data_IF_558181478688
#
_entry.id   IF_558181478688
#
_cell.length_a   1.000
_cell.length_b   1.000
_cell.length_c   1.000
_cell.angle_alpha   90.00
_cell.angle_beta   90.00
_cell.angle_gamma   90.00
#
_symmetry.space_group_name_H-M   'P 1'
#
loop_
_entity.id
_entity.type
_entity.pdbx_description
1 polymer ?
#
# COMPACT_ATOMS: atom_id res chain seq x y z
N UNK A 1 8.52 14.11 -78.96
CA UNK A 1 9.15 13.81 -77.84
C UNK A 1 9.11 14.77 -76.43
N UNK A 2 9.40 15.87 -76.66
CA UNK A 2 9.45 17.07 -75.58
C UNK A 2 7.59 16.73 -74.96
N UNK A 3 6.74 17.16 -75.70
CA UNK A 3 5.33 17.09 -75.53
C UNK A 3 4.62 15.42 -74.14
N UNK A 4 5.55 14.79 -74.76
CA UNK A 4 5.80 13.14 -74.07
C UNK A 4 6.09 13.43 -72.64
N UNK A 5 7.66 14.24 -72.12
CA UNK A 5 7.81 14.43 -70.97
C UNK A 5 7.16 15.45 -70.10
N UNK A 6 6.38 16.53 -70.76
CA UNK A 6 5.61 17.01 -70.10
C UNK A 6 4.72 16.70 -69.55
N UNK A 7 3.91 15.87 -70.65
CA UNK A 7 2.60 15.12 -69.77
C UNK A 7 3.13 14.56 -68.65
N UNK A 8 3.84 13.60 -68.91
CA UNK A 8 4.20 12.22 -67.61
C UNK A 8 5.32 12.75 -66.28
N UNK A 9 5.34 14.72 -66.57
CA UNK A 9 6.03 15.11 -65.01
C UNK A 9 4.74 16.26 -64.13
N UNK A 10 3.35 16.25 -65.26
CA UNK A 10 2.04 16.91 -65.09
C UNK A 10 1.70 15.27 -64.32
N UNK A 11 1.63 14.41 -64.47
CA UNK A 11 0.48 13.31 -64.39
C UNK A 11 1.81 12.68 -62.77
N UNK A 12 3.09 12.86 -62.70
CA UNK A 12 3.95 12.97 -61.77
C UNK A 12 3.34 13.84 -60.43
N UNK A 13 3.52 15.11 -60.94
CA UNK A 13 3.18 15.86 -60.11
C UNK A 13 1.34 16.10 -59.43
N UNK A 14 0.80 15.45 -60.23
CA UNK A 14 -0.76 15.29 -60.17
C UNK A 14 -0.61 14.31 -58.93
N UNK A 15 0.25 13.38 -59.13
CA UNK A 15 0.02 11.71 -58.04
C UNK A 15 0.66 12.48 -56.42
N UNK A 16 1.68 13.42 -56.81
CA UNK A 16 2.78 13.37 -55.44
C UNK A 16 1.72 14.38 -54.69
N UNK A 17 0.64 15.38 -55.41
CA UNK A 17 0.37 16.48 -54.98
C UNK A 17 -1.32 15.81 -53.88
N UNK A 18 -1.34 15.00 -54.72
CA UNK A 18 -2.84 13.74 -53.91
C UNK A 18 -2.26 12.86 -52.96
N UNK A 19 -0.95 12.62 -53.04
CA UNK A 19 -0.03 11.66 -51.78
C UNK A 19 0.04 13.15 -50.65
N UNK A 20 0.79 14.12 -50.82
CA UNK A 20 0.72 14.89 -49.78
C UNK A 20 -0.67 15.22 -49.19
N UNK A 21 -2.07 15.79 -50.18
CA UNK A 21 -2.98 16.09 -49.33
C UNK A 21 -3.21 14.61 -48.51
N UNK A 22 -3.23 13.32 -49.28
CA UNK A 22 -3.87 12.27 -48.18
C UNK A 22 -3.21 11.86 -46.99
N UNK A 23 -1.87 12.66 -47.03
CA UNK A 23 -0.82 12.28 -46.26
C UNK A 23 -0.97 13.41 -44.56
N UNK A 24 -1.27 14.85 -45.23
CA UNK A 24 -1.76 16.12 -44.19
C UNK A 24 -3.19 15.51 -43.69
N UNK A 25 -3.92 14.68 -44.76
CA UNK A 25 -5.08 14.77 -43.91
C UNK A 25 -5.28 13.58 -42.86
N UNK A 26 -4.62 12.39 -43.15
CA UNK A 26 -4.40 11.56 -42.26
C UNK A 26 -3.86 11.85 -40.99
N UNK A 27 -2.49 12.59 -41.14
CA UNK A 27 -1.55 13.34 -40.13
C UNK A 27 -3.53 14.63 -39.03
N UNK A 28 -3.71 14.79 -39.60
CA UNK A 28 -4.77 15.58 -39.04
C UNK A 28 -6.21 14.86 -38.53
N UNK A 29 -6.46 14.10 -38.79
CA UNK A 29 -7.25 13.07 -38.18
C UNK A 29 -6.53 12.16 -37.02
N UNK A 30 -5.63 11.53 -37.26
CA UNK A 30 -4.25 11.26 -35.98
C UNK A 30 -4.07 12.45 -34.94
N UNK A 31 -4.11 14.04 -35.07
CA UNK A 31 -3.62 14.80 -33.92
C UNK A 31 -5.37 14.74 -33.38
N UNK A 32 -6.20 14.82 -34.09
CA UNK A 32 -7.63 15.39 -33.54
C UNK A 32 -7.58 13.78 -32.35
N UNK A 33 -7.31 12.67 -33.11
CA UNK A 33 -7.64 11.48 -32.24
C UNK A 33 -7.13 11.59 -30.84
N UNK A 34 -5.90 11.92 -30.77
CA UNK A 34 -4.78 12.07 -29.61
C UNK A 34 -5.23 13.25 -28.67
N UNK A 35 -5.95 13.89 -29.25
CA UNK A 35 -6.27 15.16 -28.43
C UNK A 35 -7.54 15.07 -27.64
N UNK A 36 -8.44 14.32 -28.63
CA UNK A 36 -9.39 13.57 -27.74
C UNK A 36 -9.53 12.44 -26.58
N UNK A 37 -8.20 11.43 -27.33
CA UNK A 37 -8.10 11.07 -25.98
C UNK A 37 -7.58 10.85 -24.89
N UNK A 38 -6.59 12.34 -25.44
CA UNK A 38 -6.24 13.60 -24.05
C UNK A 38 -6.97 13.73 -23.10
N UNK A 39 -8.36 14.70 -24.03
CA UNK A 39 -9.03 14.84 -23.12
C UNK A 39 -10.42 14.07 -22.83
N UNK A 40 -10.15 12.63 -23.04
CA UNK A 40 -11.27 12.01 -22.08
C UNK A 40 -10.57 11.56 -21.20
N UNK A 41 -9.40 11.51 -21.10
CA UNK A 41 -8.68 10.63 -20.01
C UNK A 41 -8.61 11.60 -18.71
N UNK A 42 -8.39 13.07 -18.90
CA UNK A 42 -8.21 14.09 -18.02
C UNK A 42 -9.55 14.47 -17.86
N UNK A 43 -10.98 13.63 -18.20
CA UNK A 43 -12.28 14.32 -17.80
C UNK A 43 -12.70 13.04 -17.04
N UNK A 44 -12.03 11.81 -17.52
CA UNK A 44 -12.55 10.92 -16.63
C UNK A 44 -11.30 11.14 -15.03
N UNK A 45 -10.02 11.58 -14.91
CA UNK A 45 -9.51 11.65 -14.03
C UNK A 45 -10.28 12.79 -13.20
N UNK A 46 -10.35 13.97 -13.54
CA UNK A 46 -11.31 14.63 -12.94
C UNK A 46 -12.90 14.68 -12.68
N UNK A 47 -13.74 13.34 -13.30
CA UNK A 47 -15.17 12.93 -12.84
C UNK A 47 -14.41 11.91 -11.41
N UNK A 48 -13.18 10.85 -11.97
CA UNK A 48 -12.87 10.68 -10.29
C UNK A 48 -12.89 10.95 -9.22
N UNK A 49 -12.42 12.15 -9.15
CA UNK A 49 -11.82 13.15 -8.08
C UNK A 49 -13.11 13.79 -8.01
N UNK A 50 -13.88 14.50 -8.51
CA UNK A 50 -15.47 15.12 -8.47
C UNK A 50 -15.95 14.10 -7.70
N UNK A 51 -16.17 12.78 -8.01
CA UNK A 51 -17.18 11.64 -7.33
C UNK A 51 -16.45 11.57 -5.90
N UNK A 52 -15.29 11.16 -5.81
CA UNK A 52 -14.49 11.04 -4.72
C UNK A 52 -14.97 12.43 -3.74
N UNK A 53 -14.69 13.69 -4.08
CA UNK A 53 -14.73 15.04 -3.29
C UNK A 53 -16.93 15.03 -3.36
N UNK A 54 -17.62 14.52 -4.13
CA UNK A 54 -19.20 14.25 -3.48
C UNK A 54 -19.47 13.24 -2.94
N UNK A 55 -18.69 11.72 -2.75
CA UNK A 55 -18.79 11.00 -1.92
C UNK A 55 -18.31 11.77 -0.28
N UNK A 56 -17.45 12.89 -0.33
CA UNK A 56 -16.71 13.06 0.98
C UNK A 56 -17.83 13.58 1.23
N UNK A 57 -18.35 15.18 0.71
CA UNK A 57 -19.40 15.69 0.88
C UNK A 57 -20.90 15.00 1.22
N UNK A 58 -21.10 14.00 0.54
CA UNK A 58 -22.40 13.37 1.55
C UNK A 58 -22.24 12.63 2.34
N UNK A 59 -20.86 12.05 2.82
CA UNK A 59 -21.04 11.19 4.11
C UNK A 59 -21.26 12.29 5.37
N UNK A 60 -21.84 11.84 6.27
CA UNK A 60 -21.93 12.34 7.67
C UNK A 60 -21.01 12.36 8.20
N UNK A 61 -20.48 13.28 9.30
CA UNK A 61 -19.89 13.49 10.22
C UNK A 61 -19.78 12.28 10.88
N UNK A 62 -20.71 11.22 11.06
CA UNK A 62 -20.94 10.00 12.04
C UNK A 62 -20.22 9.25 11.36
N UNK A 63 -20.50 9.07 10.29
CA UNK A 63 -20.00 7.76 9.68
C UNK A 63 -18.44 7.82 9.44
N UNK A 64 -17.80 9.46 8.84
CA UNK A 64 -16.38 9.46 9.40
C UNK A 64 -15.81 9.40 10.38
N UNK A 65 -16.62 9.66 11.44
CA UNK A 65 -16.25 9.14 13.23
C UNK A 65 -15.63 7.95 13.11
N UNK A 66 -16.91 7.04 12.90
CA UNK A 66 -17.19 5.79 12.55
C UNK A 66 -15.85 5.13 12.43
N UNK A 67 -15.39 5.59 11.36
CA UNK A 67 -14.79 5.21 10.19
C UNK A 67 -12.99 5.73 10.99
N UNK A 68 -13.09 6.22 11.19
CA UNK A 68 -11.78 7.20 12.34
C UNK A 68 -11.87 6.10 13.50
N UNK A 69 -12.21 5.64 14.32
CA UNK A 69 -12.65 5.03 15.82
C UNK A 69 -12.29 3.47 14.86
N UNK A 70 -13.29 3.17 14.15
CA UNK A 70 -12.33 1.80 13.73
C UNK A 70 -11.49 1.75 13.55
N UNK A 71 -10.38 2.47 12.61
CA UNK A 71 -9.19 2.11 12.01
C UNK A 71 -8.42 2.17 12.94
N UNK A 72 -8.57 3.10 14.17
CA UNK A 72 -7.82 3.68 15.33
C UNK A 72 -7.22 2.19 16.31
N UNK A 73 -8.75 1.54 16.26
CA UNK A 73 -8.92 0.16 17.08
C UNK A 73 -7.65 -0.70 15.80
N UNK A 74 -7.92 -0.79 14.59
CA UNK A 74 -6.88 -1.64 13.81
C UNK A 74 -5.26 -1.62 14.38
N UNK A 75 -5.43 -0.37 14.08
CA UNK A 75 -4.03 0.25 14.52
C UNK A 75 -3.56 0.34 15.85
N UNK A 76 -4.54 0.06 17.29
CA UNK A 76 -4.12 -0.12 18.35
C UNK A 76 -3.57 -1.83 18.27
N UNK A 77 -4.57 -2.83 17.66
CA UNK A 77 -4.22 -4.26 17.89
C UNK A 77 -3.14 -4.32 16.93
N UNK A 78 -2.32 -3.49 15.85
CA UNK A 78 -0.91 -3.81 15.16
C UNK A 78 -0.43 -3.24 16.26
N UNK A 79 -0.23 -2.03 16.87
CA UNK A 79 0.86 -1.61 17.76
C UNK A 79 0.81 -2.48 19.00
N UNK A 80 -0.10 -3.14 19.41
CA UNK A 80 -0.29 -4.73 20.70
C UNK A 80 0.89 -5.65 19.97
N UNK A 81 0.53 -6.10 18.66
CA UNK A 81 1.22 -6.88 18.50
C UNK A 81 3.54 -6.84 18.14
N UNK A 82 2.77 -5.90 17.72
CA UNK A 82 4.50 -5.13 16.97
C UNK A 82 5.41 -4.78 18.59
N UNK A 83 4.45 -4.59 19.69
CA UNK A 83 5.04 -4.45 21.10
C UNK A 83 5.15 -5.55 21.26
N UNK A 84 4.34 -6.23 21.72
CA UNK A 84 4.94 -8.06 21.97
C UNK A 84 5.83 -8.51 21.03
N UNK A 85 5.56 -8.57 19.76
CA UNK A 85 7.20 -9.14 19.11
C UNK A 85 8.30 -8.30 19.33
N UNK A 86 8.28 -6.46 19.88
CA UNK A 86 9.78 -6.15 20.37
C UNK A 86 10.05 -7.03 21.59
N UNK A 87 8.93 -7.22 22.88
CA UNK A 87 8.89 -7.62 24.08
C UNK A 87 9.55 -8.95 23.89
N UNK A 88 9.52 -9.99 23.37
CA UNK A 88 10.19 -11.11 22.83
C UNK A 88 12.02 -10.71 22.73
N UNK A 89 12.97 -9.82 22.30
CA UNK A 89 13.99 -9.28 22.23
C UNK A 89 14.81 -8.67 23.59
N UNK A 90 14.27 -8.99 24.61
CA UNK A 90 14.47 -8.44 25.92
C UNK A 90 14.30 -9.60 26.75
N UNK A 91 13.43 -10.60 26.48
CA UNK A 91 13.68 -11.70 27.19
C UNK A 91 14.60 -12.70 27.25
N UNK A 92 15.06 -12.74 28.25
CA UNK A 92 16.15 -13.20 28.88
C UNK A 92 16.32 -14.56 28.64
N UNK A 93 15.40 -15.51 28.47
CA UNK A 93 15.49 -16.73 28.21
C UNK A 93 15.37 -17.22 26.80
N UNK A 94 16.13 -16.82 25.54
CA UNK A 94 16.82 -16.98 24.33
C UNK A 94 17.12 -18.56 24.49
N UNK A 95 17.77 -19.49 24.99
CA UNK A 95 18.15 -20.29 25.18
C UNK A 95 16.88 -21.95 24.97
N UNK A 96 15.78 -21.33 25.50
CA UNK A 96 14.80 -21.68 25.30
C UNK A 96 13.41 -22.08 24.29
N UNK A 97 14.07 -21.01 23.05
CA UNK A 97 13.27 -21.32 21.90
C UNK A 97 13.23 -22.65 21.53
N UNK A 98 11.88 -23.10 22.36
CA UNK A 98 11.72 -24.81 21.50
C UNK A 98 11.46 -25.09 20.02
N UNK A 99 12.05 -25.03 18.87
CA UNK A 99 12.43 -24.82 17.84
C UNK A 99 11.12 -26.09 17.03
N UNK A 100 11.41 -27.41 17.68
CA UNK A 100 10.08 -28.42 16.85
C UNK A 100 9.69 -28.95 18.30
N UNK A 101 8.92 -28.83 18.02
CA UNK A 101 7.50 -29.97 18.74
C UNK A 101 8.03 -30.80 20.10
N UNK A 102 7.99 -30.39 21.49
CA UNK A 102 7.40 -31.15 22.30
C UNK A 102 7.70 -31.49 23.92
N UNK A 103 7.05 -30.46 24.67
CA UNK A 103 7.35 -31.25 26.07
C UNK A 103 8.64 -30.87 27.03
N UNK A 104 8.85 -29.46 27.17
CA UNK A 104 9.12 -29.68 28.61
C UNK A 104 9.07 -27.79 29.15
N UNK A 105 7.80 -27.39 28.84
CA UNK A 105 7.24 -26.30 30.07
C UNK A 105 6.59 -26.47 31.04
N UNK A 106 6.77 -26.11 32.27
CA UNK A 106 6.03 -26.33 33.47
C UNK A 106 4.61 -25.93 33.12
N UNK A 107 3.41 -26.24 33.77
CA UNK A 107 2.24 -26.16 33.72
C UNK A 107 2.36 -24.46 33.81
N UNK A 108 3.02 -23.35 33.97
CA UNK A 108 2.43 -22.52 33.63
C UNK A 108 3.11 -21.43 32.75
N UNK A 109 3.14 -21.83 31.60
CA UNK A 109 3.62 -21.14 30.39
C UNK A 109 2.40 -20.26 29.69
N UNK A 110 2.27 -18.56 30.31
CA UNK A 110 2.32 -18.05 29.55
C UNK A 110 1.55 -18.27 28.06
N UNK A 111 0.40 -17.35 27.41
CA UNK A 111 0.28 -17.57 25.89
C UNK A 111 1.47 -16.02 24.55
N UNK A 112 2.20 -15.42 26.13
CA UNK A 112 3.43 -14.65 25.28
C UNK A 112 4.52 -15.74 25.34
N UNK A 113 4.67 -16.65 25.31
CA UNK A 113 5.88 -17.31 25.25
C UNK A 113 6.92 -17.37 24.17
N UNK A 114 8.18 -16.96 23.92
CA UNK A 114 8.76 -16.86 23.06
C UNK A 114 8.55 -18.00 21.62
N UNK A 115 7.75 -19.22 22.38
CA UNK A 115 8.01 -20.72 21.31
C UNK A 115 6.62 -20.20 20.69
N UNK A 116 5.78 -18.81 20.39
CA UNK A 116 4.53 -18.99 19.76
C UNK A 116 5.17 -17.62 18.87
N UNK A 117 5.92 -16.96 19.08
CA UNK A 117 6.82 -15.73 18.24
C UNK A 117 6.45 -16.13 16.75
N UNK A 118 6.60 -17.14 16.45
CA UNK A 118 6.24 -17.39 14.64
C UNK A 118 4.63 -17.69 14.28
N UNK A 119 3.97 -17.94 15.66
CA UNK A 119 2.03 -17.72 15.15
C UNK A 119 2.34 -16.21 15.28
N UNK A 120 2.30 -14.91 16.42
CA UNK A 120 2.32 -13.57 16.05
C UNK A 120 3.06 -12.97 15.02
N UNK A 121 4.23 -13.42 14.40
CA UNK A 121 4.78 -12.83 13.28
C UNK A 121 3.41 -12.87 12.02
N UNK A 122 2.82 -14.47 12.23
CA UNK A 122 2.19 -14.99 10.63
C UNK A 122 0.73 -14.48 11.14
N UNK A 123 0.59 -13.89 12.30
CA UNK A 123 -1.31 -13.25 12.98
C UNK A 123 -1.03 -11.92 12.65
N UNK A 124 0.36 -10.98 12.89
CA UNK A 124 0.48 -9.75 12.26
C UNK A 124 0.10 -9.45 10.44
N UNK A 125 0.63 -10.59 10.17
CA UNK A 125 0.86 -10.02 8.69
C UNK A 125 -0.64 -10.70 8.06
N UNK A 126 -1.65 -11.79 8.80
CA UNK A 126 -2.96 -11.77 8.68
C UNK A 126 -3.80 -10.33 8.92
N UNK A 127 -3.73 -9.51 10.22
CA UNK A 127 -3.87 -8.51 10.82
C UNK A 127 -3.54 -6.97 9.70
N UNK A 128 -2.81 -7.05 9.18
CA UNK A 128 -2.27 -6.28 8.38
C UNK A 128 -2.88 -6.33 6.97
N UNK A 129 -3.31 -7.49 6.67
CA UNK A 129 -3.69 -7.62 5.07
C UNK A 129 -5.46 -6.98 5.32
N UNK A 130 -5.80 -7.90 6.33
CA UNK A 130 -7.33 -7.11 6.75
C UNK A 130 -7.97 -5.38 6.90
N UNK A 131 -6.17 -5.20 7.56
CA UNK A 131 -6.55 -3.54 8.04
C UNK A 131 -6.28 -2.94 6.65
N UNK A 132 -5.15 -3.35 5.35
CA UNK A 132 -5.46 -2.95 4.01
C UNK A 132 -6.29 -2.82 3.24
N UNK A 133 -6.73 -4.17 3.10
CA UNK A 133 -8.17 -4.25 2.69
C UNK A 133 -9.62 -3.43 3.10
N UNK A 134 -9.85 -3.51 4.45
CA UNK A 134 -10.39 -2.34 4.90
C UNK A 134 -10.17 -1.03 4.83
N UNK A 135 -8.84 -0.89 4.90
CA UNK A 135 -8.41 0.78 4.89
C UNK A 135 -8.98 1.11 3.24
N UNK A 136 -8.71 0.22 2.62
CA UNK A 136 -8.91 0.58 0.89
C UNK A 136 -10.41 1.07 0.02
N UNK A 137 -11.50 0.16 1.43
CA UNK A 137 -13.16 -0.22 1.40
C UNK A 137 -13.37 1.64 1.84
N UNK A 138 -12.77 2.18 2.58
CA UNK A 138 -12.73 3.46 3.24
C UNK A 138 -12.12 4.80 3.38
N UNK A 139 -11.41 4.08 2.19
CA UNK A 139 -10.11 5.60 1.59
C UNK A 139 -11.31 6.90 1.48
N UNK A 140 -12.36 6.40 0.62
CA UNK A 140 -13.35 7.54 0.31
C UNK A 140 -13.74 8.79 1.30
N UNK A 141 -13.67 7.99 2.76
CA UNK A 141 -14.27 8.45 3.90
C UNK A 141 -13.33 9.17 4.33
N UNK A 142 -12.22 9.10 4.55
CA UNK A 142 -11.26 10.31 5.30
C UNK A 142 -10.30 11.26 4.35
N UNK A 143 -9.63 12.22 5.47
CA UNK A 143 -8.88 13.22 4.61
C UNK A 143 -7.98 12.92 3.86
N UNK A 144 -7.34 13.71 3.26
CA UNK A 144 -6.12 13.47 2.55
C UNK A 144 -5.13 12.93 3.74
N UNK A 145 -4.80 13.99 4.43
CA UNK A 145 -3.77 13.41 6.21
C UNK A 145 -3.56 12.74 6.53
N UNK A 146 -5.03 11.97 6.76
CA UNK A 146 -5.32 10.54 7.47
C UNK A 146 -4.96 9.40 6.70
N UNK A 147 -5.35 9.68 5.61
CA UNK A 147 -5.73 8.32 4.42
C UNK A 147 -3.70 8.58 4.37
N UNK A 148 -2.96 9.42 4.27
CA UNK A 148 -1.59 9.19 4.11
C UNK A 148 -0.93 8.77 5.26
N UNK A 149 -1.51 9.29 6.70
CA UNK A 149 -0.63 9.07 7.79
C UNK A 149 -1.21 7.56 7.82
N UNK A 150 -2.22 6.93 7.70
CA UNK A 150 -3.03 5.44 8.01
C UNK A 150 -1.70 4.54 6.61
N UNK A 151 -1.95 4.95 5.29
CA UNK A 151 -1.10 3.99 4.43
C UNK A 151 0.31 4.44 5.25
N UNK A 152 1.38 5.37 5.39
CA UNK A 152 2.51 4.92 5.82
C UNK A 152 2.29 3.70 7.00
N UNK A 153 1.73 4.47 7.72
CA UNK A 153 1.71 3.23 9.07
C UNK A 153 1.58 1.76 8.71
N UNK A 154 0.23 1.34 7.57
CA UNK A 154 0.25 0.28 7.16
C UNK A 154 1.47 -0.14 6.44
N UNK A 155 2.18 0.27 5.29
CA UNK A 155 2.95 0.56 4.55
C UNK A 155 4.51 -0.22 5.70
N UNK A 156 4.37 0.81 6.64
CA UNK A 156 5.83 0.22 8.09
C UNK A 156 6.00 -1.07 8.35
N UNK A 157 4.47 -1.26 9.01
CA UNK A 157 4.02 -2.41 9.35
C UNK A 157 4.40 -3.83 8.37
N UNK A 158 3.63 -3.46 7.47
CA UNK A 158 3.90 -4.32 6.86
C UNK A 158 5.46 -5.09 5.76
N UNK A 159 6.32 -3.89 5.84
CA UNK A 159 7.66 -3.86 5.77
C UNK A 159 8.48 -4.71 6.57
N UNK A 160 7.79 -4.56 7.86
CA UNK A 160 8.06 -5.04 8.85
C UNK A 160 8.21 -6.38 9.09
N UNK A 161 6.74 -6.98 8.79
CA UNK A 161 6.14 -8.41 8.88
C UNK A 161 6.87 -9.05 7.74
N UNK A 162 7.20 -8.43 6.46
CA UNK A 162 7.70 -9.44 5.36
C UNK A 162 9.04 -9.58 5.43
N UNK A 163 9.79 -8.38 6.05
CA UNK A 163 11.29 -8.09 6.49
C UNK A 163 11.73 -9.63 7.52
N UNK A 164 10.68 -9.69 8.32
CA UNK A 164 10.59 -10.57 9.35
C UNK A 164 10.75 -12.51 9.43
N UNK A 165 9.55 -12.24 7.87
CA UNK A 165 9.20 -13.81 7.28
C UNK A 165 10.48 -13.94 6.55
N UNK A 166 11.23 -13.14 5.95
CA UNK A 166 11.99 -13.05 5.01
C UNK A 166 13.53 -13.74 5.78
N UNK A 167 14.18 -13.29 6.68
CA UNK A 167 14.97 -13.36 7.86
C UNK A 167 14.38 -15.07 8.67
N UNK A 168 13.48 -15.22 8.79
CA UNK A 168 12.74 -16.55 9.31
C UNK A 168 12.98 -17.65 8.40
N UNK A 169 12.64 -17.64 7.30
CA UNK A 169 13.15 -18.94 5.99
C UNK A 169 14.11 -19.28 5.28
N UNK A 170 14.99 -18.34 5.58
CA UNK A 170 16.36 -18.63 4.79
C UNK A 170 16.93 -20.00 5.26
N UNK A 171 16.93 -20.50 4.04
CA UNK A 171 17.26 -22.34 3.98
C UNK A 171 18.73 -22.47 4.51
N UNK A 172 20.09 -21.14 4.18
CA UNK A 172 21.29 -21.41 4.39
C UNK A 172 21.11 -21.07 6.46
N UNK A 173 20.21 -21.12 6.98
CA UNK A 173 20.25 -20.79 8.51
C UNK A 173 19.48 -22.03 8.79
N UNK A 174 20.09 -22.51 10.68
CA UNK A 174 19.53 -23.36 11.52
C UNK A 174 18.37 -22.66 12.12
N UNK A 175 16.93 -23.28 12.28
CA UNK A 175 16.13 -22.63 12.95
C UNK A 175 16.08 -21.53 14.11
N UNK A 176 17.02 -21.81 14.88
CA UNK A 176 17.61 -20.92 15.78
C UNK A 176 17.98 -19.24 15.58
N UNK A 177 18.85 -19.64 14.74
CA UNK A 177 19.43 -18.25 13.72
C UNK A 177 18.51 -17.85 13.35
N UNK A 178 17.00 -18.47 12.37
CA UNK A 178 16.17 -17.82 11.79
C UNK A 178 15.31 -16.81 12.47
N UNK A 179 15.29 -17.28 13.25
CA UNK A 179 14.26 -16.87 14.59
C UNK A 179 14.70 -16.00 15.30
N UNK A 180 16.04 -15.76 15.68
CA UNK A 180 16.88 -14.45 16.26
C UNK A 180 16.53 -13.51 15.44
N UNK A 181 16.93 -13.98 13.64
CA UNK A 181 17.22 -12.76 12.80
C UNK A 181 15.66 -12.32 12.36
N UNK A 182 14.56 -12.65 12.27
CA UNK A 182 13.28 -12.26 12.02
C UNK A 182 12.96 -11.48 13.67
N UNK A 183 13.23 -11.50 14.98
CA UNK A 183 12.89 -10.98 16.00
C UNK A 183 13.74 -9.67 15.51
N UNK A 184 15.10 -9.75 15.00
CA UNK A 184 15.81 -8.36 15.14
C UNK A 184 15.40 -7.26 14.29
N UNK A 185 14.15 -7.58 13.32
CA UNK A 185 13.94 -6.83 12.80
C UNK A 185 11.96 -5.77 13.29
N UNK A 186 11.99 -6.26 14.34
CA UNK A 186 10.99 -5.88 15.34
C UNK A 186 11.96 -4.77 16.13
N UNK A 187 13.18 -5.34 16.64
CA UNK A 187 14.11 -3.84 17.08
C UNK A 187 14.86 -3.12 16.72
N UNK A 188 14.83 -3.62 15.37
CA UNK A 188 15.71 -2.72 14.34
C UNK A 188 14.37 -1.27 14.10
N UNK A 189 13.17 -1.35 14.11
CA UNK A 189 12.36 -0.29 14.19
C UNK A 189 12.27 1.01 15.01
N UNK A 190 12.33 2.39 14.92
CA UNK A 190 11.79 2.90 15.96
C UNK A 190 10.68 2.86 15.75
N UNK A 191 10.18 2.38 17.29
CA UNK A 191 8.75 3.24 17.56
C UNK A 191 8.16 4.40 17.98
N UNK A 192 9.24 4.76 18.22
CA UNK A 192 9.04 6.14 17.43
C UNK A 192 8.01 7.04 16.83
N UNK A 193 8.39 6.26 15.58
CA UNK A 193 7.63 6.83 14.03
C UNK A 193 6.09 6.20 13.88
N UNK A 194 5.95 5.22 14.80
CA UNK A 194 4.69 4.56 14.82
C UNK A 194 4.28 5.19 15.55
N UNK A 195 4.60 5.43 17.04
CA UNK A 195 3.91 6.21 18.04
C UNK A 195 3.32 7.53 17.41
N UNK A 196 4.36 8.13 16.82
CA UNK A 196 3.96 9.32 16.77
C UNK A 196 2.94 9.72 15.68
N UNK A 197 3.03 8.78 14.79
CA UNK A 197 1.52 8.26 13.73
C UNK A 197 0.39 8.13 14.10
N UNK A 198 0.72 7.33 15.08
CA UNK A 198 -0.53 6.98 15.98
C UNK A 198 -1.26 8.12 17.15
N UNK A 199 -0.56 8.95 17.46
CA UNK A 199 -0.90 10.10 18.07
C UNK A 199 -1.36 11.16 17.64
N UNK A 200 -1.10 11.13 16.43
CA UNK A 200 -1.56 12.26 15.09
C UNK A 200 -2.90 11.96 14.62
N UNK A 201 -3.40 10.38 14.49
CA UNK A 201 -4.27 9.85 14.11
C UNK A 201 -5.50 10.54 15.54
N UNK A 202 -5.44 9.74 16.84
CA UNK A 202 -5.40 10.14 17.70
C UNK A 202 -6.04 11.50 17.98
N UNK A 203 -5.14 12.82 17.76
CA UNK A 203 -5.29 13.86 17.29
C UNK A 203 -6.64 14.61 16.37
N UNK A 204 -6.67 14.11 15.01
CA UNK A 204 -7.60 14.39 14.49
C UNK A 204 -8.74 13.64 14.69
N UNK A 205 -9.06 12.38 15.15
CA UNK A 205 -10.17 11.55 15.70
C UNK A 205 -10.66 12.57 16.66
N UNK A 206 -10.09 13.22 18.12
CA UNK A 206 -10.33 14.01 18.67
C UNK A 206 -11.03 15.37 18.17
N UNK A 207 -10.39 16.11 17.59
CA UNK A 207 -11.17 16.95 16.95
C UNK A 207 -11.98 17.17 15.82
N UNK A 208 -12.54 15.53 15.45
CA UNK A 208 -13.99 15.35 14.92
C UNK A 208 -14.61 15.36 15.47
N UNK A 209 -14.50 15.43 17.10
CA UNK A 209 -15.65 14.85 18.01
C UNK A 209 -16.24 16.64 18.69
N UNK A 210 -15.06 17.24 18.52
CA UNK A 210 -15.24 18.88 19.09
C UNK A 210 -15.95 19.97 17.71
#
# INVERSE_FOLDING_TARGET
>A
MIELEIKDWIAIASIVASLVTATCTALFFYKRQSIINKFNRDLESHKANLAKDISRNNTTLEERISVMKEVLRFIAKLNQEVNLLQSYSKYECKDNIEFSNKEKCSHKCDKNCIVHLWNHICKLEEDIHKFDEYLTSVMPLLSFSAELLMKSYVMLVMAMSKKAIEKGTRINCDHRTNMLNAMSVFTEVSMDTLKESYDKLVFMYRYMLD
#
